data_IF_342985214992
#
_entry.id   IF_342985214992
#
_cell.length_a   1.000
_cell.length_b   1.000
_cell.length_c   1.000
_cell.angle_alpha   90.00
_cell.angle_beta   90.00
_cell.angle_gamma   90.00
#
_symmetry.space_group_name_H-M   'P 1'
#
loop_
_entity.id
_entity.type
_entity.pdbx_description
1 polymer ?
#
# COMPACT_ATOMS: atom_id res chain seq x y z
N UNK A 1 4.88 -7.63 -11.09
CA UNK A 1 3.93 -5.52 -11.22
C UNK A 1 3.45 -5.85 -11.87
N UNK A 2 1.62 -6.13 -11.41
CA UNK A 2 0.45 -6.23 -12.41
C UNK A 2 0.59 -4.91 -13.13
N UNK A 3 0.14 -4.92 -14.07
CA UNK A 3 -0.31 -3.67 -15.47
C UNK A 3 -1.15 -3.03 -14.51
N UNK A 4 -1.96 -2.63 -13.48
CA UNK A 4 -3.26 -2.20 -13.05
C UNK A 4 -1.88 -1.25 -12.30
N UNK A 5 -0.84 -1.46 -11.67
CA UNK A 5 0.22 -0.22 -10.89
C UNK A 5 1.03 0.15 -11.94
N UNK A 6 1.45 -0.36 -13.17
CA UNK A 6 1.97 0.40 -14.14
C UNK A 6 1.52 1.54 -14.63
N UNK A 7 -0.21 1.39 -15.29
CA UNK A 7 -1.21 2.30 -15.47
C UNK A 7 -1.35 3.34 -14.59
N UNK A 8 -1.38 3.31 -13.24
CA UNK A 8 -1.28 3.60 -12.29
C UNK A 8 -0.54 5.09 -12.11
N UNK A 9 0.91 3.75 -11.55
CA UNK A 9 1.76 4.99 -11.73
C UNK A 9 2.06 5.83 -12.94
N UNK A 10 1.96 5.39 -13.99
CA UNK A 10 2.70 6.05 -15.12
C UNK A 10 1.59 7.79 -15.09
N UNK A 11 0.07 7.33 -14.49
CA UNK A 11 -0.41 8.93 -14.53
C UNK A 11 -0.18 9.49 -13.48
N UNK A 12 0.23 8.84 -12.53
CA UNK A 12 0.48 9.74 -11.17
C UNK A 12 1.78 10.69 -11.29
N UNK A 13 2.57 9.62 -12.20
CA UNK A 13 4.20 10.16 -12.43
C UNK A 13 4.22 11.53 -13.29
N UNK A 14 3.09 11.89 -14.05
CA UNK A 14 2.93 12.68 -14.86
C UNK A 14 2.31 13.62 -14.77
N UNK A 15 2.11 13.97 -13.13
CA UNK A 15 1.04 14.90 -12.28
C UNK A 15 2.33 15.38 -11.45
N UNK A 16 3.43 14.48 -10.66
CA UNK A 16 4.04 14.59 -9.51
C UNK A 16 4.97 14.13 -9.60
N UNK A 17 5.90 15.36 -9.45
CA UNK A 17 7.61 15.06 -9.74
C UNK A 17 8.48 13.75 -9.07
N UNK A 18 8.07 13.83 -7.63
CA UNK A 18 8.24 12.76 -6.99
C UNK A 18 7.22 11.50 -6.07
N UNK A 19 7.26 10.65 -6.61
CA UNK A 19 6.32 9.50 -6.40
C UNK A 19 6.77 8.40 -5.39
N UNK A 20 6.75 8.56 -3.83
CA UNK A 20 6.87 7.72 -3.47
C UNK A 20 5.87 6.50 -2.81
N UNK A 21 6.39 4.76 -2.82
CA UNK A 21 5.10 3.45 -2.93
C UNK A 21 5.79 2.95 -1.51
N UNK A 22 5.19 2.85 -0.94
CA UNK A 22 5.39 2.17 0.64
C UNK A 22 4.29 1.27 0.79
N UNK A 23 4.58 -0.10 1.36
CA UNK A 23 3.32 -0.97 1.64
C UNK A 23 4.46 -2.13 1.91
N UNK A 24 3.59 -3.12 2.16
CA UNK A 24 3.94 -4.93 2.27
C UNK A 24 3.87 -5.71 1.37
N UNK A 25 3.12 -5.01 0.68
CA UNK A 25 3.48 -5.76 -0.81
C UNK A 25 3.84 -4.45 -2.11
N UNK A 26 4.19 -3.19 -1.89
CA UNK A 26 5.26 -2.33 -2.41
C UNK A 26 6.45 -3.41 -2.78
N UNK A 27 6.74 -4.31 -2.20
CA UNK A 27 8.16 -4.84 -3.23
C UNK A 27 8.08 -5.98 -2.66
N UNK A 28 8.35 -7.35 -3.84
CA UNK A 28 8.38 -8.46 -3.64
C UNK A 28 9.24 -8.68 -2.34
N UNK A 29 8.91 -9.85 -1.56
CA UNK A 29 9.62 -10.73 -0.14
C UNK A 29 11.18 -10.84 -0.20
N UNK A 30 12.39 -10.24 -1.62
CA UNK A 30 13.00 -10.29 -1.43
C UNK A 30 14.33 -8.94 -0.69
N UNK A 31 13.71 -7.88 -0.55
CA UNK A 31 14.45 -7.03 -0.22
C UNK A 31 13.95 -5.99 1.00
N UNK A 32 13.46 -6.97 1.76
CA UNK A 32 12.65 -6.22 3.20
C UNK A 32 13.77 -5.09 3.99
N UNK A 33 15.14 -5.72 4.55
CA UNK A 33 15.88 -5.32 5.46
C UNK A 33 16.92 -3.87 4.76
N UNK A 34 17.30 -4.16 3.83
CA UNK A 34 18.13 -2.67 2.84
C UNK A 34 16.90 -1.39 2.62
N UNK A 35 15.95 -1.96 2.08
CA UNK A 35 15.08 -1.58 1.96
C UNK A 35 14.15 -0.43 2.68
N UNK A 36 14.23 -1.45 4.31
CA UNK A 36 13.62 -0.51 5.40
C UNK A 36 14.52 0.34 5.60
N UNK A 37 15.90 0.26 5.93
CA UNK A 37 16.99 1.33 5.96
C UNK A 37 17.07 2.75 4.82
N UNK A 38 16.94 2.58 3.98
CA UNK A 38 16.97 3.05 2.91
C UNK A 38 15.47 4.12 2.18
N UNK A 39 14.52 3.80 2.69
CA UNK A 39 13.15 4.01 2.68
C UNK A 39 13.02 5.24 2.80
N UNK A 40 13.69 5.86 4.67
CA UNK A 40 13.07 7.14 5.48
C UNK A 40 14.09 8.11 4.12
N UNK A 41 15.17 7.50 3.26
CA UNK A 41 15.70 8.86 2.28
C UNK A 41 15.04 9.65 1.57
N UNK A 42 14.13 8.52 1.46
CA UNK A 42 12.95 8.72 -0.01
C UNK A 42 11.50 9.88 0.31
N UNK A 43 11.47 10.01 1.68
CA UNK A 43 10.48 10.73 1.91
C UNK A 43 10.54 12.51 2.02
N UNK A 44 11.73 12.80 1.84
CA UNK A 44 11.86 14.29 1.95
C UNK A 44 11.58 15.19 0.90
N UNK A 45 10.68 16.27 0.18
CA UNK A 45 10.51 16.58 -0.85
C UNK A 45 9.73 15.48 -1.75
N UNK A 46 9.42 14.36 -0.87
CA UNK A 46 7.90 13.99 -1.79
C UNK A 46 6.67 14.68 -2.22
N UNK A 47 6.32 14.68 -3.24
CA UNK A 47 5.13 15.64 -4.01
C UNK A 47 3.83 14.53 -2.80
N UNK A 48 3.75 13.42 -3.68
CA UNK A 48 2.90 12.24 -3.14
C UNK A 48 3.86 11.00 -2.79
N UNK A 49 2.77 10.31 -2.03
CA UNK A 49 3.54 9.27 -1.16
C UNK A 49 1.74 8.33 -1.78
N UNK A 50 2.29 6.63 -2.07
CA UNK A 50 1.24 5.48 -2.56
C UNK A 50 1.48 4.61 -0.80
N UNK A 51 0.25 4.85 -0.53
CA UNK A 51 0.16 3.40 0.41
C UNK A 51 -0.31 2.37 -0.35
N UNK A 52 0.15 0.75 -0.63
CA UNK A 52 -0.13 0.02 -1.05
C UNK A 52 -0.49 -0.82 -0.16
N UNK A 53 -1.28 -1.54 -0.46
CA UNK A 53 -2.04 -3.12 0.90
C UNK A 53 -2.47 -3.97 -0.24
N UNK A 54 -2.43 -5.03 0.67
CA UNK A 54 -3.46 -6.27 -0.88
C UNK A 54 -4.43 -6.47 0.04
N UNK A 55 -5.62 -7.04 -1.09
CA UNK A 55 -6.97 -7.18 -0.80
C UNK A 55 -7.30 -7.90 -0.57
N UNK A 56 -5.95 -9.31 -0.54
CA UNK A 56 -5.71 -10.83 0.02
C UNK A 56 -5.21 -10.54 1.52
N UNK A 57 -4.78 -9.97 2.03
CA UNK A 57 -4.14 -9.56 3.02
C UNK A 57 -4.94 -8.10 4.27
N UNK A 58 -5.34 -8.93 4.71
CA UNK A 58 -6.69 -7.48 5.63
C UNK A 58 -5.64 -6.95 6.95
N UNK A 59 -4.01 -7.56 6.86
CA UNK A 59 -3.17 -7.12 7.68
C UNK A 59 -2.19 -5.99 7.41
N UNK A 60 -2.14 -6.27 5.94
CA UNK A 60 -1.48 -5.43 4.85
C UNK A 60 -1.85 -4.08 5.28
N UNK A 61 -3.70 -3.59 5.09
CA UNK A 61 -4.16 -2.14 5.51
C UNK A 61 -3.84 -2.04 6.85
N UNK A 62 -4.17 -2.67 7.83
CA UNK A 62 -3.57 -2.30 9.24
C UNK A 62 -2.01 -1.86 9.05
N UNK A 63 -1.71 -2.34 8.52
CA UNK A 63 -0.31 -2.03 8.68
C UNK A 63 0.31 -0.49 7.62
N UNK A 64 -0.43 -0.27 6.82
CA UNK A 64 -0.54 0.84 6.67
C UNK A 64 -0.82 2.05 7.45
N UNK A 65 -1.70 1.98 8.67
CA UNK A 65 -2.04 3.06 9.72
C UNK A 65 -1.75 3.09 10.54
N UNK A 66 -1.00 1.72 11.18
CA UNK A 66 0.03 1.87 12.66
C UNK A 66 1.63 1.66 12.54
N UNK A 67 1.79 1.10 10.83
CA UNK A 67 3.20 1.45 10.57
C UNK A 67 3.69 2.47 9.74
N UNK A 68 2.71 2.28 8.30
CA UNK A 68 3.83 3.15 7.20
C UNK A 68 3.31 4.68 6.99
N UNK A 69 2.02 4.91 7.58
CA UNK A 69 1.43 6.66 7.84
C UNK A 69 2.62 6.93 9.16
N UNK A 70 2.65 6.14 9.95
CA UNK A 70 3.50 6.71 11.01
C UNK A 70 4.84 6.79 11.04
N UNK A 71 5.48 6.00 10.25
CA UNK A 71 6.70 6.33 9.66
C UNK A 71 7.20 7.25 8.47
N UNK A 72 5.90 7.32 7.97
CA UNK A 72 6.38 8.61 6.95
C UNK A 72 5.98 10.10 7.67
N UNK A 73 5.16 10.33 8.22
CA UNK A 73 4.55 10.63 9.17
C UNK A 73 6.22 11.35 10.21
N UNK A 74 6.67 10.69 10.78
CA UNK A 74 7.87 11.10 11.76
C UNK A 74 8.92 11.86 10.76
N UNK A 75 9.26 11.65 9.53
CA UNK A 75 10.31 12.09 8.34
C UNK A 75 9.58 13.07 7.40
N UNK A 76 8.65 13.28 7.49
CA UNK A 76 8.05 14.07 5.85
C UNK A 76 6.34 14.51 6.43
N UNK A 77 6.20 15.35 7.49
CA UNK A 77 4.83 16.17 8.00
C UNK A 77 3.93 16.63 6.83
N UNK A 78 2.73 16.93 6.62
CA UNK A 78 2.10 17.47 5.94
C UNK A 78 1.77 16.90 4.30
N UNK A 79 1.91 15.30 4.21
CA UNK A 79 2.42 14.84 3.11
C UNK A 79 0.98 14.57 2.25
N UNK A 80 0.79 14.52 1.29
CA UNK A 80 -0.09 13.79 0.61
C UNK A 80 0.16 12.53 0.02
N UNK A 81 -1.18 11.63 0.36
CA UNK A 81 -0.91 10.15 0.08
C UNK A 81 -2.15 9.96 -0.64
N UNK A 82 -2.46 8.69 -1.64
CA UNK A 82 -2.82 8.35 -1.87
C UNK A 82 -2.90 6.51 -1.60
N UNK A 83 -4.30 5.94 -0.99
CA UNK A 83 -4.32 4.71 -0.61
C UNK A 83 -4.51 3.71 -2.04
N UNK A 84 -4.05 2.31 -2.14
CA UNK A 84 -3.87 2.08 -3.16
C UNK A 84 -4.02 0.36 -2.92
N UNK A 85 -5.59 -0.44 -3.33
CA UNK A 85 -5.83 -1.63 -2.75
C UNK A 85 -5.32 -2.53 -3.83
N UNK A 86 -4.28 -3.84 -3.51
CA UNK A 86 -3.68 -4.39 -4.79
C UNK A 86 -4.03 -5.61 -4.83
N UNK A 87 -4.12 -6.43 -6.13
CA UNK A 87 -4.78 -8.03 -6.35
C UNK A 87 -6.26 -7.98 -6.19
N UNK A 88 -6.30 -6.95 -6.93
CA UNK A 88 -7.98 -6.03 -7.01
C UNK A 88 -8.72 -7.54 -7.01
N UNK A 89 -8.33 -8.63 -8.35
CA UNK A 89 -8.90 -9.82 -8.42
C UNK A 89 -9.39 -10.83 -7.70
N UNK A 90 -8.70 -10.76 -6.56
CA UNK A 90 -8.72 -11.75 -5.49
C UNK A 90 -9.47 -11.44 -4.21
N UNK A 91 -10.78 -10.42 -4.65
CA UNK A 91 -11.66 -10.03 -3.74
C UNK A 91 -12.63 -10.76 -3.49
N UNK A 92 -13.07 -11.19 -4.80
CA UNK A 92 -14.24 -12.34 -5.09
C UNK A 92 -13.90 -14.09 -5.41
N UNK A 93 -12.36 -14.18 -4.74
CA UNK A 93 -11.44 -15.71 -5.06
C UNK A 93 -12.45 -16.38 -4.04
N UNK A 94 -12.59 -17.46 -4.81
CA UNK A 94 -13.14 -18.40 -3.27
C UNK A 94 -11.87 -18.83 -2.85
N UNK A 95 -11.33 -19.21 -2.76
CA UNK A 95 -9.91 -19.70 -2.69
C UNK A 95 -9.47 -18.77 -1.48
N UNK A 96 -9.04 -17.55 -1.96
CA UNK A 96 -8.25 -16.90 -0.69
C UNK A 96 -9.65 -16.26 0.21
N UNK A 97 -11.00 -16.52 -0.07
CA UNK A 97 -12.10 -16.26 0.94
C UNK A 97 -11.88 -17.40 1.44
N UNK A 98 -11.70 -18.72 1.18
CA UNK A 98 -11.88 -19.56 2.03
C UNK A 98 -10.95 -19.86 3.35
N UNK A 99 -9.33 -19.38 2.54
CA UNK A 99 -8.56 -19.29 3.25
C UNK A 99 -8.41 -18.39 4.40
N UNK A 100 -8.79 -17.18 4.29
CA UNK A 100 -8.94 -16.11 5.03
C UNK A 100 -9.93 -16.15 6.32
N UNK A 101 -11.20 -17.00 5.91
CA UNK A 101 -11.91 -17.57 6.95
C UNK A 101 -11.64 -19.00 7.96
N UNK A 102 -10.36 -19.31 7.41
CA UNK A 102 -9.78 -20.10 8.58
C UNK A 102 -8.97 -19.24 9.89
N UNK A 103 -8.80 -18.05 9.44
CA UNK A 103 -8.35 -17.09 10.71
C UNK A 103 -9.30 -16.23 10.64
N UNK A 104 -10.42 -16.14 10.66
CA UNK A 104 -11.66 -15.41 10.73
C UNK A 104 -11.41 -13.61 10.48
N UNK A 105 -10.80 -14.01 8.57
CA UNK A 105 -10.71 -12.58 8.00
C UNK A 105 -11.48 -12.62 6.91
N UNK A 106 -11.78 -11.77 6.41
CA UNK A 106 -11.93 -11.60 5.21
C UNK A 106 -11.25 -10.79 3.85
N UNK A 107 -11.65 -10.59 2.47
CA UNK A 107 -10.72 -9.71 1.47
C UNK A 107 -11.05 -8.44 2.38
N UNK A 108 -10.03 -7.39 1.83
CA UNK A 108 -10.44 -6.47 2.14
C UNK A 108 -11.34 -5.41 1.27
N UNK A 109 -13.06 -5.40 1.99
CA UNK A 109 -14.02 -4.44 1.64
C UNK A 109 -13.81 -2.79 0.76
N UNK A 110 -14.27 -2.34 -0.26
CA UNK A 110 -14.39 -1.14 -0.21
C UNK A 110 -14.94 -0.33 1.14
N UNK A 111 -16.19 -0.69 1.63
CA UNK A 111 -16.51 0.18 2.67
C UNK A 111 -15.17 0.12 4.09
N UNK A 112 -14.40 -0.87 3.97
CA UNK A 112 -13.18 -0.60 4.98
C UNK A 112 -12.70 0.64 4.64
N UNK A 113 -12.25 0.99 3.11
CA UNK A 113 -11.69 2.18 2.76
C UNK A 113 -12.51 3.31 3.17
N UNK A 114 -13.24 3.56 3.24
CA UNK A 114 -14.03 5.03 2.89
C UNK A 114 -13.99 5.68 4.29
N UNK A 115 -13.22 4.81 5.72
CA UNK A 115 -12.94 5.46 6.63
C UNK A 115 -11.63 6.66 6.39
N UNK A 116 -10.76 5.84 5.46
CA UNK A 116 -9.42 6.75 5.07
C UNK A 116 -10.09 8.06 3.99
N UNK A 117 -9.71 9.73 4.61
CA UNK A 117 -10.47 10.57 4.08
C UNK A 117 -8.80 11.79 4.05
#
# INVERSE_FOLDING_TARGET
MSGIYHKLFRKISGIYRKVVVVGDDACGKTNREDYSRLRPLSYPDSDIILFCFSIDSPNSLNNVEEKWISEVFHFHYGFTYILVGCKKDLRNDPNIIAELKKVNQQPVSYKQLSLYK
#
